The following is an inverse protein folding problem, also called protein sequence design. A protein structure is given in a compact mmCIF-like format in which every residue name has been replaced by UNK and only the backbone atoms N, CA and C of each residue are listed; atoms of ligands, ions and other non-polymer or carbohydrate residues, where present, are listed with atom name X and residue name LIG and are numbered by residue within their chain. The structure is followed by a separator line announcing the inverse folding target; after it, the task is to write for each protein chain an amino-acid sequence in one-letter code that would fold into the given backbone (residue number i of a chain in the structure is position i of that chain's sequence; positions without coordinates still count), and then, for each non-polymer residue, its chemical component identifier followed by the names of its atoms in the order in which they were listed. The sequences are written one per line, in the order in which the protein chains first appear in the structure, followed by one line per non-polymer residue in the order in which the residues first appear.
data_IF_999196524992
#
_entry.id   IF_999196524992
#
_cell.length_a   1.000
_cell.length_b   1.000
_cell.length_c   1.000
_cell.angle_alpha   90.00
_cell.angle_beta   90.00
_cell.angle_gamma   90.00
#
_symmetry.space_group_name_H-M   'P 1'
#
loop_
_entity.id
_entity.type
_entity.pdbx_description
1 polymer ?
#
# COMPACT_ATOMS: atom_id res chain seq x y z
N UNK A 1 8.56 -11.29 -1.47
CA UNK A 1 7.98 -9.94 -0.54
C UNK A 1 9.58 -9.56 -0.15
N UNK A 2 9.93 -8.02 -0.22
CA UNK A 2 10.85 -7.32 0.22
C UNK A 2 10.14 -5.86 1.10
N UNK A 3 10.71 -6.16 2.21
CA UNK A 3 10.40 -4.92 3.23
C UNK A 3 11.79 -4.23 3.06
N UNK A 4 11.69 -2.78 2.71
CA UNK A 4 12.90 -2.24 2.16
C UNK A 4 12.60 -0.61 3.15
N UNK A 5 12.99 -1.34 4.61
CA UNK A 5 13.22 -0.12 5.42
C UNK A 5 14.11 0.63 5.34
N UNK A 6 14.56 1.85 6.59
CA UNK A 6 15.33 2.57 7.04
C UNK A 6 16.82 1.70 7.48
N UNK A 7 16.21 0.88 8.75
CA UNK A 7 17.11 0.31 9.83
C UNK A 7 17.85 -0.99 8.90
N UNK A 8 17.02 -1.66 8.10
CA UNK A 8 16.56 -3.23 8.20
C UNK A 8 16.20 -3.58 6.86
N UNK A 9 16.59 -4.32 6.12
CA UNK A 9 15.69 -4.88 4.82
C UNK A 9 15.41 -6.34 5.53
N UNK A 10 14.25 -6.02 4.58
CA UNK A 10 13.45 -7.90 5.59
C UNK A 10 13.38 -8.47 4.10
N UNK A 11 13.51 -10.08 3.60
CA UNK A 11 13.19 -10.53 2.48
C UNK A 11 11.96 -11.64 3.34
N UNK A 12 10.96 -12.42 2.41
CA UNK A 12 10.21 -13.50 2.69
C UNK A 12 10.42 -13.74 1.22
N UNK A 13 10.01 -15.05 0.95
CA UNK A 13 9.43 -15.86 -0.32
C UNK A 13 8.02 -16.40 0.74
N UNK A 14 7.44 -16.50 -0.59
CA UNK A 14 6.47 -18.08 0.04
C UNK A 14 6.18 -19.23 -1.25
N UNK A 15 5.51 -20.02 -1.36
CA UNK A 15 5.12 -20.89 -2.14
C UNK A 15 3.43 -20.08 -2.67
N UNK A 16 3.03 -21.42 -3.84
CA UNK A 16 2.05 -20.72 -3.94
C UNK A 16 0.49 -21.06 -3.01
N UNK A 17 1.12 -21.70 -1.67
CA UNK A 17 0.21 -21.87 -0.64
C UNK A 17 -0.06 -20.73 -0.15
N UNK A 18 1.13 -19.66 0.07
CA UNK A 18 1.61 -18.90 0.69
C UNK A 18 2.37 -19.09 2.05
N UNK A 19 2.91 -20.99 2.06
CA UNK A 19 3.67 -20.94 3.20
C UNK A 19 5.21 -19.95 2.83
N UNK A 20 5.62 -19.63 3.73
CA UNK A 20 6.97 -19.07 4.09
C UNK A 20 7.69 -20.13 3.86
N UNK A 21 9.12 -19.76 2.69
CA UNK A 21 9.92 -21.15 2.52
C UNK A 21 11.05 -20.19 3.10
N UNK A 22 11.28 -18.94 2.95
CA UNK A 22 12.48 -18.19 3.36
C UNK A 22 12.89 -16.93 4.38
N UNK A 23 13.03 -16.65 5.01
CA UNK A 23 12.91 -15.57 5.44
C UNK A 23 13.89 -14.89 5.61
N UNK A 24 14.54 -14.10 6.10
CA UNK A 24 16.13 -12.97 6.12
C UNK A 24 15.89 -11.57 6.40
N UNK A 25 16.36 -10.70 7.72
CA UNK A 25 16.29 -9.86 7.98
C UNK A 25 18.28 -9.35 8.10
N UNK A 26 18.47 -8.56 7.48
CA UNK A 26 19.54 -7.48 7.80
C UNK A 26 19.62 -5.95 7.49
N UNK A 27 20.33 -6.26 8.85
CA UNK A 27 20.62 -4.88 9.24
C UNK A 27 21.19 -3.48 8.63
N UNK A 28 20.39 -2.69 8.40
CA UNK A 28 21.24 -1.53 7.69
C UNK A 28 21.86 -0.86 8.48
N UNK A 29 23.79 -0.51 8.28
CA UNK A 29 23.95 0.63 8.76
C UNK A 29 23.56 2.23 8.08
N UNK A 30 23.37 3.11 8.63
CA UNK A 30 22.84 5.18 8.25
C UNK A 30 23.58 5.51 7.49
N UNK A 31 24.83 4.88 7.54
CA UNK A 31 26.38 6.06 6.14
C UNK A 31 26.36 4.86 4.84
N UNK A 32 25.97 3.71 4.83
CA UNK A 32 25.86 2.69 3.71
C UNK A 32 25.41 3.56 2.43
N UNK A 33 25.84 3.63 1.57
CA UNK A 33 25.11 3.94 0.00
C UNK A 33 23.35 3.00 -0.50
N UNK A 34 22.96 3.66 -0.62
CA UNK A 34 21.58 2.80 -1.37
C UNK A 34 21.74 2.14 -2.09
N UNK A 35 22.93 2.07 -3.06
CA UNK A 35 23.24 0.67 -4.03
C UNK A 35 23.78 -0.40 -3.59
N UNK A 36 24.75 -0.47 -1.83
CA UNK A 36 25.13 -1.74 -1.01
C UNK A 36 23.73 -2.03 -1.16
N UNK A 37 22.61 -1.92 -0.29
CA UNK A 37 21.34 -2.17 -0.20
C UNK A 37 20.66 -3.26 -1.12
N UNK A 38 20.87 -2.65 -2.61
CA UNK A 38 20.03 -3.25 -3.26
C UNK A 38 21.19 -4.79 -3.85
N UNK A 39 22.05 -4.47 -3.66
CA UNK A 39 23.44 -5.65 -3.78
C UNK A 39 23.55 -6.06 -2.55
N UNK A 40 22.67 -6.06 -1.42
CA UNK A 40 22.11 -7.11 -0.40
C UNK A 40 21.10 -7.89 -0.97
N UNK A 41 20.51 -7.14 -1.43
CA UNK A 41 19.01 -7.33 -1.69
C UNK A 41 18.93 -8.47 -3.15
N UNK A 42 19.80 -8.20 -3.98
CA UNK A 42 20.16 -9.03 -4.67
C UNK A 42 20.97 -10.62 -4.72
N UNK A 43 21.75 -10.37 -3.75
CA UNK A 43 22.44 -11.34 -3.18
C UNK A 43 21.42 -12.43 -1.98
N UNK A 44 20.97 -12.18 -1.73
CA UNK A 44 19.28 -12.61 -0.85
C UNK A 44 18.14 -13.19 -1.99
N UNK A 45 17.84 -12.83 -2.85
CA UNK A 45 17.16 -13.45 -3.80
C UNK A 45 17.88 -14.20 -4.75
N UNK A 46 19.72 -14.20 -5.05
CA UNK A 46 20.10 -15.39 -5.50
C UNK A 46 20.29 -16.84 -4.38
N UNK A 47 20.06 -16.17 -3.28
CA UNK A 47 20.01 -17.67 -2.23
C UNK A 47 19.01 -18.08 -2.26
N UNK A 48 17.37 -17.47 -2.47
CA UNK A 48 16.42 -18.30 -2.33
C UNK A 48 16.56 -18.81 -3.83
N UNK A 49 16.78 -18.56 -4.50
CA UNK A 49 16.63 -18.94 -6.23
C UNK A 49 17.84 -20.31 -6.43
N UNK A 50 18.05 -20.06 -5.45
CA UNK A 50 19.54 -21.86 -5.58
C UNK A 50 18.67 -22.93 -4.41
N UNK A 51 17.99 -21.67 -3.47
CA UNK A 51 17.45 -23.02 -2.53
C UNK A 51 15.79 -23.61 -3.56
N UNK A 52 14.93 -22.79 -4.12
CA UNK A 52 14.22 -23.17 -5.04
C UNK A 52 14.37 -23.69 -6.34
N UNK A 53 15.69 -23.95 -6.76
CA UNK A 53 16.36 -24.18 -8.04
C UNK A 53 15.21 -23.50 -9.25
N UNK A 54 14.68 -21.84 -8.70
CA UNK A 54 13.89 -21.57 -9.91
C UNK A 54 14.47 -19.99 -10.08
N UNK A 55 13.48 -19.15 -10.97
CA UNK A 55 13.75 -17.82 -10.89
C UNK A 55 13.06 -17.09 -10.00
N UNK A 56 13.32 -15.69 -9.44
CA UNK A 56 12.42 -15.35 -9.15
C UNK A 56 12.32 -14.01 -9.93
N UNK A 57 11.71 -13.88 -11.13
CA UNK A 57 11.36 -12.87 -11.45
C UNK A 57 10.32 -11.25 -10.95
N UNK A 58 9.35 -11.71 -10.02
CA UNK A 58 8.33 -10.81 -9.60
C UNK A 58 8.86 -10.72 -8.11
N UNK A 59 8.45 -9.52 -7.40
CA UNK A 59 8.20 -9.39 -5.96
C UNK A 59 7.55 -8.03 -5.77
N UNK A 60 7.16 -8.27 -4.62
CA UNK A 60 6.44 -6.87 -4.26
C UNK A 60 6.92 -6.62 -3.11
N UNK A 61 7.00 -5.06 -3.07
CA UNK A 61 7.89 -3.93 -2.48
C UNK A 61 7.08 -3.79 -1.57
N UNK A 62 7.82 -3.36 -0.15
CA UNK A 62 6.95 -3.32 0.91
C UNK A 62 8.22 -1.39 1.43
N UNK A 63 7.88 -0.45 1.30
CA UNK A 63 8.16 0.41 1.72
C UNK A 63 7.64 1.44 2.26
N UNK A 64 8.70 2.48 3.05
CA UNK A 64 8.39 3.84 3.40
C UNK A 64 9.12 5.10 2.88
N UNK A 65 8.24 6.00 2.82
CA UNK A 65 9.21 7.20 2.67
C UNK A 65 8.69 8.56 3.22
N UNK A 66 9.17 9.10 3.82
CA UNK A 66 9.14 10.82 4.24
C UNK A 66 8.71 11.48 3.74
N UNK A 67 8.22 11.49 2.07
CA UNK A 67 7.60 12.40 1.42
C UNK A 67 6.17 11.55 1.33
N UNK A 68 6.13 10.60 1.78
CA UNK A 68 4.35 9.77 1.64
C UNK A 68 3.54 10.65 2.54
N UNK A 69 2.23 10.68 1.37
CA UNK A 69 1.25 11.66 1.91
C UNK A 69 -0.06 11.03 1.27
N UNK A 70 -1.35 11.46 1.98
CA UNK A 70 -2.30 10.66 1.52
C UNK A 70 -3.02 11.58 0.96
N UNK A 71 -4.40 11.41 0.04
CA UNK A 71 -5.38 12.11 -0.21
C UNK A 71 -6.61 11.58 -0.22
N UNK A 72 -7.75 12.94 0.27
CA UNK A 72 -8.68 12.49 0.31
C UNK A 72 -9.86 12.86 -0.85
N UNK A 73 -10.36 11.75 -1.71
CA UNK A 73 -10.77 11.83 -2.60
C UNK A 73 -12.48 11.56 -2.31
N UNK A 74 -13.91 11.92 -2.76
CA UNK A 74 -14.99 11.75 -3.12
C UNK A 74 -15.06 11.73 -4.30
N UNK A 75 -16.10 10.46 -4.99
CA UNK A 75 -16.34 10.27 -6.09
C UNK A 75 -18.02 10.12 -5.74
N UNK A 76 -18.92 10.48 -7.12
CA UNK A 76 -20.26 10.67 -6.98
C UNK A 76 -20.61 10.05 -8.64
N UNK A 77 -21.32 9.13 -9.07
CA UNK A 77 -21.58 8.66 -9.34
C UNK A 77 -23.41 8.33 -9.40
N UNK A 78 -23.73 9.20 -10.44
CA UNK A 78 -25.43 9.50 -11.05
C UNK A 78 -25.95 8.45 -11.83
N UNK A 79 -26.86 7.89 -11.62
CA UNK A 79 -27.44 6.51 -12.35
C UNK A 79 -28.87 6.70 -12.99
N UNK A 80 -29.17 6.27 -14.22
CA UNK A 80 -30.30 6.97 -14.67
C UNK A 80 -31.17 5.42 -14.77
N UNK A 81 -30.72 4.57 -14.21
CA UNK A 81 -31.36 3.22 -14.11
C UNK A 81 -30.33 2.61 -12.32
N UNK A 82 -31.08 1.78 -11.76
CA UNK A 82 -30.48 1.36 -10.59
C UNK A 82 -29.42 -0.20 -11.28
N UNK A 83 -28.58 -0.20 -10.45
CA UNK A 83 -27.66 -1.03 -11.06
C UNK A 83 -26.78 -1.53 -9.54
N UNK A 84 -26.66 -3.09 -9.64
CA UNK A 84 -25.64 -3.23 -9.14
C UNK A 84 -24.37 -2.89 -8.43
N UNK A 85 -23.73 -2.67 -7.07
CA UNK A 85 -22.70 -1.82 -7.02
C UNK A 85 -21.14 -2.18 -7.48
N UNK A 86 -21.58 -3.79 -7.41
CA UNK A 86 -20.33 -4.48 -8.33
C UNK A 86 -19.64 -3.95 -9.84
N UNK A 87 -21.10 -3.73 -10.42
CA UNK A 87 -20.65 -3.08 -11.77
C UNK A 87 -20.22 -1.56 -11.79
N UNK A 88 -20.30 -0.89 -10.88
CA UNK A 88 -20.13 0.77 -10.70
C UNK A 88 -18.48 0.87 -10.05
N UNK A 89 -17.73 -0.60 -9.26
CA UNK A 89 -16.58 -0.74 -8.49
C UNK A 89 -15.36 -0.50 -9.59
N UNK A 90 -15.16 -1.12 -10.40
CA UNK A 90 -14.32 -0.83 -11.60
C UNK A 90 -14.39 0.11 -12.47
N UNK A 91 -15.47 0.82 -13.16
CA UNK A 91 -15.49 1.46 -13.60
C UNK A 91 -15.00 3.47 -12.49
N UNK A 92 -15.61 3.30 -11.32
CA UNK A 92 -14.73 4.25 -10.51
C UNK A 92 -13.85 4.33 -10.16
N UNK A 93 -13.34 3.02 -9.93
CA UNK A 93 -11.54 2.81 -9.82
C UNK A 93 -10.61 3.10 -10.95
N UNK A 94 -11.22 3.08 -12.25
CA UNK A 94 -10.95 3.52 -13.30
C UNK A 94 -10.66 5.19 -13.44
N UNK A 95 -12.01 6.00 -12.90
CA UNK A 95 -11.85 7.47 -12.89
C UNK A 95 -11.17 7.92 -12.33
N UNK A 96 -10.85 7.27 -10.74
CA UNK A 96 -10.26 7.73 -9.50
C UNK A 96 -8.30 7.60 -10.30
N UNK A 97 -8.37 6.82 -11.19
CA UNK A 97 -6.97 6.35 -11.48
C UNK A 97 -6.47 7.51 -12.58
N UNK A 98 -7.51 8.12 -13.32
CA UNK A 98 -7.28 9.10 -14.22
C UNK A 98 -7.63 10.56 -13.70
N UNK A 99 -7.92 10.64 -12.58
CA UNK A 99 -8.02 11.90 -11.36
C UNK A 99 -6.90 11.78 -11.13
N UNK A 100 -6.12 10.97 -10.67
CA UNK A 100 -4.83 10.98 -9.75
C UNK A 100 -3.48 11.10 -11.13
N UNK A 101 -4.06 10.68 -12.52
CA UNK A 101 -3.09 10.56 -13.36
C UNK A 101 -2.86 11.91 -13.63
N UNK A 102 -4.05 12.98 -13.61
CA UNK A 102 -4.03 14.15 -14.58
C UNK A 102 -4.26 15.20 -13.63
N UNK A 103 -4.40 15.03 -12.02
CA UNK A 103 -3.78 16.08 -10.76
C UNK A 103 -2.92 15.96 -10.09
N UNK A 104 -2.18 14.85 -10.31
CA UNK A 104 -1.34 14.58 -8.98
C UNK A 104 -0.23 13.46 -10.09
N UNK A 105 -0.19 13.96 -11.28
CA UNK A 105 1.26 13.15 -11.95
C UNK A 105 2.64 12.67 -11.38
N UNK A 106 3.14 14.12 -10.80
CA UNK A 106 4.32 13.14 -9.44
C UNK A 106 4.04 12.32 -8.43
N UNK A 107 2.63 12.04 -8.23
CA UNK A 107 2.80 10.83 -7.45
C UNK A 107 2.39 9.72 -8.26
N UNK A 108 2.88 8.38 -7.62
CA UNK A 108 2.56 7.10 -7.42
C UNK A 108 1.50 6.61 -6.35
N UNK A 109 0.13 6.48 -6.94
CA UNK A 109 -0.87 5.51 -6.13
C UNK A 109 -0.51 4.23 -6.36
N UNK A 110 -0.15 3.95 -4.16
CA UNK A 110 0.04 2.57 -3.70
C UNK A 110 -0.85 2.16 -3.03
N UNK A 111 -1.47 2.29 -2.40
CA UNK A 111 -2.92 1.87 -1.78
C UNK A 111 -4.14 2.85 -2.02
N UNK A 112 -4.98 2.17 -2.22
CA UNK A 112 -6.68 3.02 -1.86
C UNK A 112 -7.17 2.09 -0.91
N UNK A 113 -7.90 2.88 -0.31
CA UNK A 113 -8.48 2.71 1.14
C UNK A 113 -10.09 3.05 1.27
N UNK A 114 -11.21 2.37 1.11
CA UNK A 114 -12.22 2.88 0.98
C UNK A 114 -13.20 3.63 2.54
N UNK A 115 -12.95 5.07 2.59
CA UNK A 115 -13.11 4.80 4.23
C UNK A 115 -14.94 4.78 4.43
N UNK A 116 -15.47 5.56 3.40
CA UNK A 116 -17.39 5.03 3.26
C UNK A 116 -17.91 5.04 2.04
N UNK A 117 -19.01 4.21 1.91
CA UNK A 117 -19.83 4.08 0.13
C UNK A 117 -21.46 4.88 1.19
N UNK A 118 -22.01 6.21 0.30
CA UNK A 118 -22.60 6.64 0.44
C UNK A 118 -24.02 5.89 -0.66
N UNK A 119 -25.03 5.13 -0.53
CA UNK A 119 -25.78 5.00 -1.12
C UNK A 119 -26.94 5.76 -1.31
N UNK A 120 -27.65 6.36 -2.42
CA UNK A 120 -29.18 6.93 -2.68
C UNK A 120 -28.80 8.08 -1.61
N UNK A 121 -27.90 8.71 -1.21
CA UNK A 121 -27.48 9.67 0.07
C UNK A 121 -27.96 9.45 1.19
N UNK A 122 -28.58 8.44 1.73
CA UNK A 122 -29.10 7.75 2.81
C UNK A 122 -28.65 6.91 3.48
N UNK A 123 -27.78 5.61 2.82
CA UNK A 123 -27.35 4.52 3.13
C UNK A 123 -26.22 4.33 3.34
N UNK A 124 -25.50 4.62 4.65
CA UNK A 124 -24.32 4.86 4.67
C UNK A 124 -23.42 3.57 5.11
N UNK A 125 -22.54 2.93 4.45
CA UNK A 125 -21.76 2.01 4.58
C UNK A 125 -19.92 2.17 4.63
N UNK A 126 -20.04 1.70 5.83
CA UNK A 126 -18.14 1.55 6.19
C UNK A 126 -17.63 0.81 5.09
N UNK A 127 -18.22 -0.20 4.88
CA UNK A 127 -17.53 -1.35 4.00
C UNK A 127 -17.45 -0.97 2.44
N UNK A 128 -17.38 -1.78 1.15
CA UNK A 128 -17.61 -1.48 -0.40
C UNK A 128 -19.02 -3.13 -0.02
N UNK A 129 -19.88 -2.05 -0.44
CA UNK A 129 -21.42 -3.00 0.08
C UNK A 129 -21.74 -3.92 -1.30
N UNK A 130 -20.87 -5.49 -1.57
CA UNK A 130 -20.82 -5.92 -2.88
C UNK A 130 -22.28 -6.07 -3.14
N UNK A 131 -23.16 -6.35 -2.45
CA UNK A 131 -24.13 -7.54 -3.04
C UNK A 131 -25.43 -6.25 -2.85
N UNK A 132 -25.42 -4.86 -2.63
CA UNK A 132 -26.55 -4.33 -2.81
C UNK A 132 -26.77 -3.62 -4.26
N UNK A 133 -27.96 -2.96 -4.51
CA UNK A 133 -28.16 -1.97 -5.10
C UNK A 133 -28.21 -0.47 -5.02
N UNK A 134 -28.09 0.36 -6.38
CA UNK A 134 -27.86 1.55 -6.34
C UNK A 134 -28.98 1.97 -7.09
N UNK A 135 -29.93 2.86 -6.90
CA UNK A 135 -30.83 3.34 -7.82
C UNK A 135 -30.68 4.67 -8.05
N UNK A 136 -30.16 5.46 -7.15
CA UNK A 136 -30.26 7.26 -8.31
C UNK A 136 -28.95 7.43 -8.33
N UNK A 137 -28.12 7.38 -7.29
CA UNK A 137 -26.56 7.89 -6.49
C UNK A 137 -25.84 7.24 -5.92
N UNK A 138 -24.30 6.88 -6.39
CA UNK A 138 -23.56 6.07 -5.01
C UNK A 138 -22.47 7.09 -5.02
N UNK A 139 -22.07 7.46 -3.81
CA UNK A 139 -20.89 8.56 -3.46
C UNK A 139 -19.69 7.35 -2.47
N UNK A 140 -18.59 7.17 -3.10
CA UNK A 140 -17.62 6.93 -2.25
C UNK A 140 -16.48 7.60 -2.08
N UNK A 141 -16.00 7.62 -0.72
CA UNK A 141 -14.82 8.20 -0.08
C UNK A 141 -13.72 7.61 -0.07
N UNK A 142 -12.54 7.85 -1.09
CA UNK A 142 -11.29 7.26 -0.90
C UNK A 142 -10.65 8.04 -0.10
N UNK A 143 -9.65 7.32 0.68
CA UNK A 143 -8.24 7.68 0.95
C UNK A 143 -7.17 7.10 0.44
N UNK A 144 -6.30 8.17 0.04
CA UNK A 144 -4.98 7.04 -0.88
C UNK A 144 -3.53 7.44 -0.53
N UNK A 145 -2.89 6.31 -0.58
CA UNK A 145 -1.61 6.94 0.02
C UNK A 145 -0.53 6.74 -1.16
N UNK A 146 0.38 7.84 -1.12
CA UNK A 146 1.08 8.19 -2.06
C UNK A 146 2.51 8.48 -2.19
N UNK A 147 3.08 7.63 -3.07
CA UNK A 147 4.95 7.61 -2.75
C UNK A 147 5.04 9.07 -4.25
N UNK A 148 6.29 9.56 -4.11
CA UNK A 148 6.66 10.49 -4.99
C UNK A 148 7.54 9.65 -6.07
N UNK A 149 6.89 9.92 -7.43
CA UNK A 149 6.90 9.20 -8.42
C UNK A 149 8.37 8.69 -9.03
N UNK A 150 9.30 10.36 -9.13
CA UNK A 150 11.14 9.62 -9.27
C UNK A 150 11.39 8.87 -7.93
N UNK A 151 10.95 8.70 -6.86
CA UNK A 151 11.67 7.90 -5.50
C UNK A 151 11.15 6.47 -6.20
N UNK A 152 9.91 6.11 -6.29
CA UNK A 152 9.70 5.09 -7.01
C UNK A 152 10.52 4.67 -8.12
N UNK A 153 10.02 5.55 -9.23
CA UNK A 153 10.90 5.00 -10.98
C UNK A 153 12.56 4.90 -10.25
N UNK A 154 13.23 5.35 -9.22
CA UNK A 154 14.64 5.35 -9.23
C UNK A 154 15.00 3.85 -8.76
N UNK A 155 13.79 3.66 -7.70
CA UNK A 155 14.14 2.28 -6.58
C UNK A 155 13.55 0.87 -8.04
N UNK A 156 12.41 1.44 -9.01
CA UNK A 156 11.88 0.23 -9.90
C UNK A 156 13.70 -0.10 -11.02
N UNK A 157 14.03 1.39 -11.25
CA UNK A 157 15.65 1.33 -12.51
C UNK A 157 16.51 0.05 -11.49
N UNK A 158 16.75 0.11 -10.47
CA UNK A 158 17.04 -0.75 -9.64
C UNK A 158 16.86 -1.83 -9.84
N UNK A 159 16.16 -2.63 -9.84
CA UNK A 159 15.56 -3.42 -9.56
C UNK A 159 15.60 -4.42 -11.01
N UNK A 160 15.36 -3.25 -11.90
CA UNK A 160 15.46 -4.02 -13.03
C UNK A 160 16.94 -4.62 -13.80
N UNK A 161 18.30 -3.41 -13.09
CA UNK A 161 18.69 -4.35 -13.35
C UNK A 161 19.66 -5.44 -12.91
N UNK A 162 18.73 -6.40 -11.99
CA UNK A 162 18.88 -7.63 -11.51
C UNK A 162 17.38 -8.72 -12.16
N UNK A 163 17.17 -8.02 -12.97
CA UNK A 163 15.73 -9.02 -13.93
C UNK A 163 14.62 -9.08 -12.70
N UNK A 164 14.22 -8.04 -11.88
CA UNK A 164 13.49 -8.30 -10.97
C UNK A 164 12.25 -7.08 -11.22
N UNK A 165 11.33 -7.28 -11.51
CA UNK A 165 10.22 -6.71 -11.44
C UNK A 165 9.16 -6.72 -10.33
N UNK A 166 8.63 -5.11 -10.09
CA UNK A 166 8.03 -4.75 -8.82
C UNK A 166 6.30 -5.17 -9.58
N UNK A 167 5.83 -5.72 -8.80
CA UNK A 167 4.24 -6.05 -9.20
C UNK A 167 3.68 -5.00 -8.37
N UNK A 168 3.93 -5.23 -6.97
CA UNK A 168 2.96 -4.12 -6.28
C UNK A 168 4.21 -3.39 -5.41
N UNK A 169 3.83 -2.02 -4.81
CA UNK A 169 4.37 -1.15 -4.03
C UNK A 169 3.30 -1.10 -2.83
N UNK A 170 3.70 -1.22 -1.30
CA UNK A 170 2.82 -1.16 -0.05
C UNK A 170 3.88 -0.19 0.57
N UNK A 171 2.87 0.49 1.49
CA UNK A 171 3.34 1.29 2.48
C UNK A 171 3.34 0.43 3.51
N UNK A 172 4.75 0.50 4.54
CA UNK A 172 5.22 -0.38 5.32
C UNK A 172 4.55 -0.27 6.87
N UNK A 173 4.25 0.96 7.14
CA UNK A 173 3.28 1.37 8.24
C UNK A 173 2.12 1.31 8.24
N UNK A 174 1.41 1.55 6.99
CA UNK A 174 0.01 0.61 6.87
C UNK A 174 -0.11 -0.42 6.79
N UNK A 175 0.53 -1.57 5.98
CA UNK A 175 0.56 -2.73 6.39
C UNK A 175 0.69 -3.32 7.76
N UNK A 176 1.55 -2.82 8.28
CA UNK A 176 1.86 -3.28 9.78
C UNK A 176 0.33 -2.85 10.67
N UNK A 177 -0.06 -1.09 10.86
CA UNK A 177 -0.97 -0.69 11.60
C UNK A 177 -2.22 -1.88 11.34
N UNK A 178 -2.48 -2.04 10.16
CA UNK A 178 -3.53 -2.92 9.79
C UNK A 178 -3.32 -4.19 10.20
N UNK A 179 -2.27 -5.12 10.43
CA UNK A 179 -2.16 -6.24 11.04
C UNK A 179 -2.33 -6.64 12.68
N UNK A 180 -1.77 -5.35 12.91
CA UNK A 180 -2.21 -5.25 14.77
C UNK A 180 -3.68 -4.82 15.28
N UNK A 181 -3.82 -3.64 14.32
CA UNK A 181 -5.61 -3.16 14.79
C UNK A 181 -6.64 -3.97 14.36
N UNK A 182 -6.44 -5.36 13.28
CA UNK A 182 -7.27 -6.58 13.18
C UNK A 182 -7.66 -7.43 14.88
N UNK A 183 -6.33 -7.34 15.20
CA UNK A 183 -6.13 -8.20 16.67
C UNK A 183 -7.20 -7.26 17.53
N UNK A 184 -6.76 -5.99 17.88
CA UNK A 184 -7.95 -5.20 18.87
C UNK A 184 -8.99 -5.48 19.13
N UNK A 185 -9.60 -5.36 19.77
CA UNK A 185 -11.06 -5.04 20.41
C UNK A 185 -11.34 -3.73 20.33
N UNK A 186 -10.42 -2.84 21.14
CA UNK A 186 -11.35 -1.26 21.09
C UNK A 186 -11.54 -0.68 19.51
N UNK A 187 -12.70 0.01 19.59
CA UNK A 187 -13.09 0.89 18.79
C UNK A 187 -12.30 1.81 18.16
N UNK A 188 -11.77 2.70 18.96
CA UNK A 188 -10.56 3.98 18.89
C UNK A 188 -8.96 2.97 19.49
N UNK A 189 -7.98 3.20 18.30
CA UNK A 189 -6.91 3.13 18.15
C UNK A 189 -5.93 3.56 17.73
N UNK A 190 -4.75 4.10 18.13
CA UNK A 190 -3.41 5.10 17.66
C UNK A 190 -2.89 4.01 17.74
N UNK A 191 -1.89 3.98 16.38
CA UNK A 191 -0.90 2.77 16.12
C UNK A 191 0.33 4.19 15.49
N UNK A 192 1.42 3.81 16.32
CA UNK A 192 2.65 4.57 16.30
C UNK A 192 3.80 3.97 15.81
N UNK A 193 4.02 3.89 14.46
CA UNK A 193 5.46 2.99 14.09
C UNK A 193 6.40 4.46 13.72
N UNK A 194 7.86 4.18 14.93
CA UNK A 194 8.99 5.55 15.26
C UNK A 194 9.76 4.46 14.60
N UNK A 195 10.02 4.65 12.99
CA UNK A 195 11.44 4.39 12.55
C UNK A 195 12.28 5.39 12.67
N UNK A 196 13.55 5.05 12.18
CA UNK A 196 14.75 5.78 12.37
C UNK A 196 14.93 6.93 11.14
N UNK A 197 14.05 7.34 10.47
CA UNK A 197 13.80 8.33 9.72
C UNK A 197 12.81 9.29 9.77
N UNK A 198 11.36 8.68 10.38
CA UNK A 198 10.41 9.17 10.19
C UNK A 198 9.72 8.14 11.02
N UNK A 199 8.49 9.05 11.82
CA UNK A 199 7.35 8.29 12.80
C UNK A 199 6.28 8.61 11.82
N UNK A 200 5.33 7.56 12.29
CA UNK A 200 4.09 7.32 11.24
C UNK A 200 2.81 7.41 12.42
N UNK A 201 1.60 8.00 12.66
CA UNK A 201 0.47 7.72 13.26
C UNK A 201 -0.35 7.60 12.31
N UNK A 202 -1.14 6.67 12.65
CA UNK A 202 -2.95 6.06 12.16
C UNK A 202 -3.47 5.76 13.80
N UNK A 203 -4.54 6.44 13.23
CA UNK A 203 -5.96 6.37 14.11
C UNK A 203 -6.68 5.70 13.21
N UNK A 204 -7.55 4.71 14.22
CA UNK A 204 -7.93 3.85 13.74
C UNK A 204 -9.72 3.95 14.50
N UNK A 205 -10.73 3.85 14.13
CA UNK A 205 -11.88 3.75 14.31
C UNK A 205 -13.00 2.72 13.78
N UNK A 206 -13.52 1.84 14.50
CA UNK A 206 -13.97 0.55 14.62
C UNK A 206 -12.96 0.32 13.37
N UNK A 207 -12.04 -0.18 13.76
CA UNK A 207 -11.04 -1.20 13.10
C UNK A 207 -10.69 -0.21 11.63
N UNK A 208 -11.32 0.72 11.04
CA UNK A 208 -10.74 1.22 10.46
C UNK A 208 -9.67 2.56 9.98
N UNK A 209 -9.23 3.28 9.41
CA UNK A 209 -8.20 4.17 9.25
C UNK A 209 -8.78 5.08 8.84
N UNK A 210 -9.17 6.96 10.14
CA UNK A 210 -9.70 7.72 10.03
C UNK A 210 -8.65 9.08 9.65
N UNK A 211 -7.04 8.38 10.04
CA UNK A 211 -5.95 9.79 10.20
C UNK A 211 -4.49 8.68 9.60
N UNK A 212 -3.93 9.41 8.83
CA UNK A 212 -2.62 9.18 8.67
C UNK A 212 -1.71 10.14 8.84
N UNK A 213 -0.64 10.09 9.55
CA UNK A 213 0.01 11.76 10.10
C UNK A 213 1.43 11.16 9.70
N UNK A 214 2.36 11.75 9.01
CA UNK A 214 4.12 11.49 8.98
C UNK A 214 4.42 12.53 9.55
N UNK A 215 5.48 12.42 10.25
CA UNK A 215 6.30 13.03 10.62
C UNK A 215 7.92 12.85 10.89
N UNK A 216 9.03 14.02 9.54
CA UNK A 216 10.33 13.54 9.41
C UNK A 216 11.08 13.21 10.40
N UNK A 217 10.91 12.60 11.66
CA UNK A 217 11.74 12.38 12.51
C UNK A 217 11.54 11.30 12.83
N UNK A 218 12.56 10.89 13.02
CA UNK A 218 12.04 9.10 13.64
C UNK A 218 13.35 8.94 14.88
#
# INVERSE_FOLDING_TARGET
VVDFGSSKIRFASFDNNLDEKISESIKIYTNENLQNHFDIINKIIKKAEKKFSDHIEDIVLILDSAQLFTIDISLTKNLDRSSKINKLYEPLILELNQIIKSNYDKYYLSQIIIDKCIIDDEKIFEEFPKDKTVDNNLKIHFKLICFPKLFIKKIRDEFIKFNLNIINIFCSSYIKSQSYVKKLSENKTSFLDVGLRRSSIFFFENKKIKLIETIPIG
#
